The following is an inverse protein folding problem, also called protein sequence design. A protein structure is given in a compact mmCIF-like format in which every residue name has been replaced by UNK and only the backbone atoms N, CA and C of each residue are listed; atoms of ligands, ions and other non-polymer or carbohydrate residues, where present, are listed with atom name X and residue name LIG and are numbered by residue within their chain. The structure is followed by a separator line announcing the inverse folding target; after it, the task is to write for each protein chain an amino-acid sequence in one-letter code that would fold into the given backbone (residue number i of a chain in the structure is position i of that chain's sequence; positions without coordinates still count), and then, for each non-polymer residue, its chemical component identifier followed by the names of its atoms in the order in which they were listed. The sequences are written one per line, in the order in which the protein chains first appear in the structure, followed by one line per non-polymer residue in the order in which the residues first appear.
data_IF_907061760497
#
_entry.id   IF_907061760497
#
_cell.length_a   1.000
_cell.length_b   1.000
_cell.length_c   1.000
_cell.angle_alpha   90.00
_cell.angle_beta   90.00
_cell.angle_gamma   90.00
#
_symmetry.space_group_name_H-M   'P 1'
#
loop_
_entity.id
_entity.type
_entity.pdbx_description
1 polymer ?
#
# COMPACT_ATOMS: atom_id res chain seq x y z
N UNK A 1 -10.83 18.93 10.37
CA UNK A 1 -12.11 18.25 11.40
C UNK A 1 -12.02 16.54 11.02
N UNK A 2 -11.83 16.15 12.06
CA UNK A 2 -11.95 14.82 11.89
C UNK A 2 -13.19 13.76 11.72
N UNK A 3 -13.19 12.74 11.38
CA UNK A 3 -14.44 12.52 10.27
C UNK A 3 -14.86 10.68 10.55
N UNK A 4 -15.52 10.56 10.26
CA UNK A 4 -16.15 8.66 10.18
C UNK A 4 -15.69 8.56 8.55
N UNK A 5 -15.04 6.89 9.17
CA UNK A 5 -14.27 6.51 7.76
C UNK A 5 -15.24 7.00 5.92
N UNK A 6 -16.95 6.30 6.68
CA UNK A 6 -17.87 6.69 5.45
C UNK A 6 -18.23 7.75 5.41
N UNK A 7 -18.14 9.36 6.16
CA UNK A 7 -17.67 10.24 5.89
C UNK A 7 -16.58 11.07 4.85
N UNK A 8 -15.85 9.78 5.12
CA UNK A 8 -14.25 10.13 4.42
C UNK A 8 -14.54 9.90 3.08
N UNK A 9 -15.14 8.66 2.76
CA UNK A 9 -14.97 8.09 1.50
C UNK A 9 -16.62 8.76 0.14
N UNK A 10 -17.77 9.42 1.68
CA UNK A 10 -18.39 10.40 1.16
C UNK A 10 -17.72 11.76 0.68
N UNK A 11 -16.49 12.46 1.22
CA UNK A 11 -15.65 13.02 0.77
C UNK A 11 -14.82 13.04 -0.42
N UNK A 12 -14.22 11.85 -0.58
CA UNK A 12 -13.43 11.40 -1.61
C UNK A 12 -14.27 11.26 -2.96
N UNK A 13 -15.49 11.00 -2.25
CA UNK A 13 -16.42 10.51 -3.65
C UNK A 13 -17.54 11.88 -4.20
N UNK A 14 -17.35 13.26 -3.39
CA UNK A 14 -17.51 14.19 -3.82
C UNK A 14 -16.70 15.13 -4.68
N UNK A 15 -15.16 14.70 -4.23
CA UNK A 15 -13.73 15.65 -4.76
C UNK A 15 -13.88 15.19 -6.06
N UNK A 16 -13.84 16.49 -7.04
CA UNK A 16 -13.26 16.19 -8.24
C UNK A 16 -11.87 16.31 -8.93
N UNK A 17 -11.06 16.04 -7.96
CA UNK A 17 -9.19 15.48 -8.04
C UNK A 17 -9.94 14.21 -9.25
N UNK A 18 -8.99 14.12 -10.12
CA UNK A 18 -8.68 12.47 -11.36
C UNK A 18 -8.07 11.95 -10.10
N UNK A 19 -7.13 11.65 -9.66
CA UNK A 19 -6.54 10.51 -8.51
C UNK A 19 -6.39 11.30 -7.41
N UNK A 20 -6.46 10.85 -6.22
CA UNK A 20 -6.49 10.54 -4.85
C UNK A 20 -5.26 9.84 -4.38
N UNK A 21 -4.30 10.38 -4.08
CA UNK A 21 -3.07 9.68 -3.16
C UNK A 21 -2.82 9.83 -1.94
N UNK A 22 -2.83 8.67 -1.12
CA UNK A 22 -3.06 8.81 0.14
C UNK A 22 -1.84 7.77 0.66
N UNK A 23 -1.19 8.90 1.34
CA UNK A 23 0.09 8.16 2.62
C UNK A 23 -0.68 7.70 4.10
N UNK A 24 -0.95 6.35 4.25
CA UNK A 24 -1.63 5.96 5.84
C UNK A 24 -0.17 4.86 6.54
N UNK A 25 0.12 4.98 7.78
CA UNK A 25 0.66 4.14 8.05
C UNK A 25 0.03 2.49 8.30
N UNK A 26 0.59 1.65 8.62
CA UNK A 26 0.02 0.18 8.99
C UNK A 26 -1.09 0.41 10.38
N UNK A 27 -2.09 -0.35 9.96
CA UNK A 27 -3.22 0.40 11.04
C UNK A 27 -4.05 0.80 10.88
N UNK A 28 -3.09 2.15 10.33
CA UNK A 28 -4.48 2.91 10.14
C UNK A 28 -5.72 2.69 9.54
N UNK A 29 -5.90 2.11 8.89
CA UNK A 29 -7.92 1.87 8.81
C UNK A 29 -7.75 2.32 6.89
N UNK A 30 -6.66 2.03 6.24
CA UNK A 30 -6.65 2.32 4.62
C UNK A 30 -7.57 0.89 4.15
N UNK A 31 -7.34 -0.51 4.56
CA UNK A 31 -8.09 -1.08 3.77
C UNK A 31 -9.41 -0.95 4.69
N UNK A 32 -10.37 -0.73 4.99
CA UNK A 32 -11.33 0.11 6.32
C UNK A 32 -12.20 1.18 4.90
N UNK A 33 -11.25 2.06 4.88
CA UNK A 33 -11.42 2.96 4.10
C UNK A 33 -12.10 2.55 2.17
N UNK A 34 -11.10 1.97 1.65
CA UNK A 34 -11.53 1.23 1.06
C UNK A 34 -12.59 0.70 0.24
N UNK A 35 -12.88 -0.70 1.92
CA UNK A 35 -13.98 -0.80 1.80
C UNK A 35 -15.68 -0.58 1.98
N UNK A 36 -15.08 0.90 2.76
CA UNK A 36 -16.22 2.00 3.06
C UNK A 36 -16.77 2.80 1.47
N UNK A 37 -15.67 3.18 1.24
CA UNK A 37 -15.85 3.67 -0.19
C UNK A 37 -16.45 2.59 -1.35
N UNK A 38 -16.11 1.40 -1.58
CA UNK A 38 -16.93 0.42 -2.62
C UNK A 38 -18.25 0.45 -1.90
N UNK A 39 -18.66 0.11 -0.73
CA UNK A 39 -20.25 0.00 -0.34
C UNK A 39 -20.89 1.39 -0.44
N UNK A 40 -20.55 2.49 -0.50
CA UNK A 40 -21.25 3.88 -0.81
C UNK A 40 -20.94 3.34 -2.63
N UNK A 41 -20.15 3.30 -3.14
CA UNK A 41 -20.45 3.27 -4.76
C UNK A 41 -21.63 2.09 -5.01
N UNK A 42 -21.57 0.93 -4.17
CA UNK A 42 -22.73 -0.23 -4.76
C UNK A 42 -23.66 -0.01 -4.00
N UNK A 43 -23.96 0.75 -3.05
CA UNK A 43 -25.23 1.59 -2.65
C UNK A 43 -26.07 2.44 -3.06
N UNK A 44 -25.33 3.23 -3.71
CA UNK A 44 -25.60 4.68 -4.95
C UNK A 44 -26.13 3.69 -6.59
N UNK A 45 -25.64 2.35 -6.69
CA UNK A 45 -26.22 2.15 -8.03
C UNK A 45 -27.10 1.49 -7.72
N UNK A 46 -27.99 1.25 -8.41
CA UNK A 46 -29.18 0.29 -8.92
C UNK A 46 -29.19 -0.98 -9.89
N UNK A 47 -30.05 -2.22 -9.03
CA UNK A 47 -29.37 -3.25 -9.14
C UNK A 47 -28.86 -3.67 -10.48
N UNK A 48 -30.01 -2.89 -11.36
CA UNK A 48 -29.92 -3.76 -13.11
C UNK A 48 -28.18 -2.76 -13.78
N UNK A 49 -27.18 -2.14 -12.65
CA UNK A 49 -25.81 -1.21 -13.59
C UNK A 49 -24.87 -2.06 -13.62
N UNK A 50 -24.43 -1.99 -14.96
CA UNK A 50 -22.95 -2.70 -14.77
C UNK A 50 -21.71 -2.02 -13.47
N UNK A 51 -20.36 -2.99 -13.64
CA UNK A 51 -20.04 -2.44 -12.70
C UNK A 51 -19.55 -0.77 -12.76
N UNK A 52 -19.45 0.09 -11.37
CA UNK A 52 -18.90 0.81 -11.41
C UNK A 52 -17.58 1.59 -10.94
N UNK A 53 -17.30 0.05 -10.74
CA UNK A 53 -16.14 -0.03 -9.24
C UNK A 53 -15.17 -1.42 -9.28
N UNK A 54 -13.36 -0.92 -9.98
CA UNK A 54 -12.63 -1.44 -9.87
C UNK A 54 -11.74 -1.39 -8.49
N UNK A 55 -11.83 -2.59 -7.48
CA UNK A 55 -10.93 -2.56 -6.26
C UNK A 55 -10.12 -3.53 -5.89
N UNK A 56 -8.77 -2.80 -5.71
CA UNK A 56 -7.38 -4.02 -5.11
C UNK A 56 -7.48 -3.51 -3.77
N UNK A 57 -7.56 -4.42 -3.20
CA UNK A 57 -7.18 -4.51 -1.61
C UNK A 57 -6.84 -5.73 -1.20
N UNK A 58 -6.38 -6.40 0.17
CA UNK A 58 -6.14 -7.78 1.02
C UNK A 58 -7.15 -8.59 0.96
N UNK A 59 -8.50 -8.21 0.91
CA UNK A 59 -9.55 -8.70 0.39
C UNK A 59 -10.30 -9.15 -1.01
N UNK A 60 -9.41 -8.54 -1.72
CA UNK A 60 -9.15 -9.45 -3.37
C UNK A 60 -8.30 -10.24 -3.47
N UNK A 61 -6.88 -10.27 -2.16
CA UNK A 61 -6.20 -11.02 -2.41
C UNK A 61 -6.43 -12.77 -2.01
N UNK A 62 -7.49 -12.10 -0.89
CA UNK A 62 -8.15 -13.21 -0.22
C UNK A 62 -8.97 -14.06 -0.67
N UNK A 63 -9.45 -13.74 -1.83
CA UNK A 63 -10.06 -14.38 -2.96
C UNK A 63 -9.23 -15.37 -3.94
N UNK A 64 -8.08 -15.68 -3.82
CA UNK A 64 -7.07 -16.15 -4.00
C UNK A 64 -6.17 -17.26 -2.78
N UNK A 65 -6.65 -18.73 -3.02
CA UNK A 65 -6.11 -19.46 -1.84
C UNK A 65 -5.70 -21.15 -2.12
N UNK A 66 -5.05 -21.43 -1.74
CA UNK A 66 -3.72 -22.71 -1.97
C UNK A 66 -4.52 -23.72 -1.08
N UNK A 67 -4.96 -24.97 -1.93
CA UNK A 67 -6.04 -25.98 -1.40
C UNK A 67 -4.78 -26.95 -1.02
N UNK A 68 -3.99 -26.83 0.47
CA UNK A 68 -3.05 -27.51 0.97
C UNK A 68 -3.31 -29.25 0.75
N UNK A 69 -4.31 -29.78 0.92
CA UNK A 69 -5.08 -31.14 0.83
C UNK A 69 -4.65 -31.49 -0.70
N UNK A 70 -4.60 -31.05 -1.80
CA UNK A 70 -4.22 -31.93 -2.94
C UNK A 70 -2.99 -32.36 -3.52
N UNK A 71 -2.77 -33.37 -4.03
CA UNK A 71 -1.34 -33.70 -4.32
C UNK A 71 -0.75 -32.59 -5.51
N UNK A 72 -1.65 -32.07 -6.05
CA UNK A 72 -1.21 -30.93 -7.36
C UNK A 72 -1.37 -29.45 -6.71
N UNK A 73 -0.32 -29.19 -6.09
CA UNK A 73 -0.17 -27.79 -6.02
C UNK A 73 -1.49 -26.73 -6.68
N UNK A 74 -2.35 -26.48 -6.15
CA UNK A 74 -3.48 -25.54 -7.31
C UNK A 74 -3.67 -24.14 -6.38
N UNK A 75 -4.25 -23.57 -6.93
CA UNK A 75 -4.57 -21.89 -6.64
C UNK A 75 -5.93 -21.84 -6.70
N UNK A 76 -6.99 -22.31 -5.65
CA UNK A 76 -8.14 -21.60 -6.24
C UNK A 76 -8.95 -20.64 -6.08
N UNK A 77 -9.80 -20.06 -6.28
CA UNK A 77 -10.56 -18.75 -6.34
C UNK A 77 -11.73 -18.87 -6.03
N UNK A 78 -12.30 -17.95 -5.35
CA UNK A 78 -13.24 -18.16 -4.91
C UNK A 78 -14.35 -17.33 -5.51
N UNK A 79 -15.57 -18.01 -6.07
CA UNK A 79 -16.29 -17.61 -7.25
C UNK A 79 -17.03 -16.56 -6.57
N UNK A 80 -16.89 -15.30 -6.99
CA UNK A 80 -18.13 -14.56 -6.46
C UNK A 80 -18.03 -13.10 -8.08
N UNK A 81 -19.05 -12.26 -7.88
CA UNK A 81 -19.76 -11.32 -9.13
C UNK A 81 -18.49 -10.50 -9.52
N UNK A 82 -17.26 -10.50 -8.67
CA UNK A 82 -15.95 -10.22 -9.81
C UNK A 82 -15.39 -10.60 -10.26
N UNK A 83 -14.92 -12.19 -9.65
CA UNK A 83 -14.47 -13.17 -10.91
C UNK A 83 -15.41 -13.68 -11.73
N UNK A 84 -16.79 -13.38 -11.55
CA UNK A 84 -17.62 -14.03 -12.86
C UNK A 84 -17.93 -12.97 -14.10
N UNK A 85 -17.27 -11.15 -13.46
CA UNK A 85 -17.34 -10.27 -14.22
C UNK A 85 -16.01 -10.47 -15.12
N UNK A 86 -14.40 -10.61 -14.32
CA UNK A 86 -13.34 -11.10 -15.21
C UNK A 86 -13.65 -11.66 -15.97
N UNK A 87 -13.85 -13.28 -15.83
CA UNK A 87 -14.04 -13.70 -16.66
C UNK A 87 -14.69 -13.88 -18.39
N UNK A 88 -15.84 -13.26 -17.84
CA UNK A 88 -17.15 -12.61 -18.96
C UNK A 88 -16.49 -11.80 -19.53
N UNK A 89 -15.66 -10.68 -18.87
CA UNK A 89 -15.48 -9.39 -19.60
C UNK A 89 -14.37 -9.57 -20.63
N UNK A 90 -13.08 -10.59 -19.97
CA UNK A 90 -11.87 -10.41 -20.50
C UNK A 90 -12.02 -11.47 -22.09
N UNK A 91 -11.63 -11.46 -22.56
CA UNK A 91 -11.01 -12.29 -24.24
C UNK A 91 -9.96 -13.39 -23.81
N UNK A 92 -9.90 -14.55 -24.51
CA UNK A 92 -8.73 -15.30 -23.92
C UNK A 92 -7.76 -14.67 -24.34
N UNK A 93 -7.07 -13.83 -25.17
CA UNK A 93 -5.79 -13.47 -25.74
C UNK A 93 -5.51 -12.75 -24.73
N UNK A 94 -6.74 -11.72 -24.28
CA UNK A 94 -6.26 -10.54 -22.90
C UNK A 94 -5.92 -11.59 -21.58
N UNK A 95 -6.49 -12.59 -21.32
CA UNK A 95 -5.96 -14.00 -20.33
C UNK A 95 -4.70 -14.35 -20.57
N UNK A 96 -3.91 -14.35 -21.46
CA UNK A 96 -2.58 -14.58 -22.05
C UNK A 96 -1.83 -13.45 -21.44
N UNK A 97 -2.11 -12.25 -21.81
CA UNK A 97 -1.55 -11.21 -21.48
C UNK A 97 -1.42 -10.98 -19.47
N UNK A 98 -2.28 -11.40 -19.03
CA UNK A 98 -2.18 -11.61 -17.40
C UNK A 98 -0.91 -12.52 -17.26
N UNK A 99 -0.71 -13.71 -17.85
CA UNK A 99 0.30 -14.38 -17.94
C UNK A 99 1.79 -13.60 -18.26
N UNK A 100 2.00 -13.03 -19.28
CA UNK A 100 2.44 -11.74 -19.91
C UNK A 100 3.00 -10.83 -18.67
N UNK A 101 2.37 -10.05 -17.72
CA UNK A 101 2.33 -9.63 -16.96
C UNK A 101 3.02 -10.18 -15.65
N UNK A 102 2.30 -11.49 -15.37
CA UNK A 102 2.90 -11.77 -14.26
C UNK A 102 4.56 -12.18 -14.34
N UNK A 103 4.97 -13.16 -15.87
CA UNK A 103 5.99 -13.16 -16.19
C UNK A 103 7.29 -11.86 -15.85
N UNK A 104 6.47 -10.78 -16.60
CA UNK A 104 7.75 -9.89 -16.63
C UNK A 104 7.59 -9.57 -14.66
N UNK A 105 7.10 -9.33 -13.75
CA UNK A 105 7.18 -8.94 -13.01
C UNK A 105 7.90 -9.98 -11.62
N UNK A 106 7.50 -11.04 -12.31
CA UNK A 106 9.05 -11.99 -11.64
C UNK A 106 9.72 -12.35 -12.20
N UNK A 107 10.20 -11.44 -13.65
CA UNK A 107 11.07 -11.79 -14.60
C UNK A 107 11.18 -12.94 -14.39
N UNK A 108 10.98 -13.50 -14.55
CA UNK A 108 11.20 -15.29 -15.21
C UNK A 108 9.94 -15.69 -16.01
N UNK A 109 10.29 -16.02 -17.65
CA UNK A 109 9.45 -16.26 -18.74
C UNK A 109 9.27 -17.85 -18.87
N UNK A 110 9.51 -18.69 -17.88
CA UNK A 110 9.53 -19.72 -18.11
C UNK A 110 7.98 -20.65 -17.35
N UNK A 111 7.91 -19.77 -15.82
CA UNK A 111 6.73 -19.65 -14.60
C UNK A 111 5.91 -19.34 -15.66
N UNK A 112 4.85 -20.14 -15.90
CA UNK A 112 2.98 -19.94 -16.28
C UNK A 112 2.00 -20.05 -15.37
N UNK A 113 1.18 -19.59 -15.55
CA UNK A 113 -0.35 -19.79 -14.97
C UNK A 113 -0.94 -20.10 -15.87
N UNK A 114 -1.79 -21.35 -15.64
CA UNK A 114 -2.61 -21.69 -16.41
C UNK A 114 -4.09 -21.83 -15.83
N UNK A 115 -5.04 -20.83 -15.99
CA UNK A 115 -6.53 -20.99 -15.98
C UNK A 115 -6.83 -21.98 -15.78
N UNK A 116 -8.15 -22.85 -15.40
CA UNK A 116 -9.19 -23.56 -15.67
C UNK A 116 -10.34 -22.72 -16.77
N UNK A 117 -11.25 -23.53 -17.35
CA UNK A 117 -12.10 -22.83 -18.35
C UNK A 117 -12.97 -22.15 -17.49
N UNK A 118 -13.62 -22.26 -16.23
CA UNK A 118 -14.52 -21.28 -15.36
C UNK A 118 -13.57 -20.57 -14.58
N UNK A 119 -12.59 -20.18 -14.80
CA UNK A 119 -11.72 -19.20 -13.97
C UNK A 119 -12.28 -19.36 -12.87
N UNK A 120 -11.78 -20.76 -11.89
CA UNK A 120 -12.00 -20.65 -10.52
C UNK A 120 -10.40 -21.49 -9.96
N UNK A 121 -10.02 -22.05 -10.83
CA UNK A 121 -8.61 -22.66 -10.62
C UNK A 121 -7.23 -22.23 -11.46
N UNK A 122 -5.98 -22.01 -10.65
CA UNK A 122 -5.03 -21.91 -11.70
C UNK A 122 -3.65 -22.59 -10.97
N UNK A 123 -3.34 -23.47 -12.05
CA UNK A 123 -1.62 -24.12 -11.60
C UNK A 123 -0.61 -23.62 -12.14
N UNK A 124 0.01 -23.69 -11.26
CA UNK A 124 1.56 -23.13 -12.10
C UNK A 124 2.51 -24.23 -12.62
N UNK A 125 3.59 -24.12 -13.43
CA UNK A 125 4.09 -24.53 -13.93
C UNK A 125 5.52 -24.30 -15.27
N UNK A 126 6.41 -24.71 -14.78
CA UNK A 126 7.55 -24.50 -15.49
C UNK A 126 7.27 -25.53 -16.44
N UNK A 127 7.46 -24.01 -18.00
CA UNK A 127 7.44 -24.25 -19.72
C UNK A 127 8.63 -25.62 -19.93
N UNK A 128 8.83 -27.12 -20.30
CA UNK A 128 10.11 -27.38 -20.79
C UNK A 128 9.94 -26.87 -21.54
N UNK A 129 11.19 -27.27 -22.61
CA UNK A 129 11.41 -26.79 -24.46
C UNK A 129 11.33 -27.79 -24.61
N UNK A 130 11.23 -29.53 -24.13
CA UNK A 130 10.99 -30.38 -24.78
C UNK A 130 9.49 -31.38 -24.16
N UNK A 131 9.10 -31.66 -25.19
CA UNK A 131 7.26 -32.44 -24.70
C UNK A 131 7.19 -32.80 -23.48
N UNK A 132 7.72 -33.36 -22.42
CA UNK A 132 8.11 -33.97 -21.27
C UNK A 132 7.60 -33.04 -20.09
N UNK A 133 6.88 -33.63 -19.40
CA UNK A 133 6.16 -33.27 -18.17
C UNK A 133 6.47 -31.68 -17.45
N UNK A 134 4.96 -30.75 -17.80
CA UNK A 134 5.04 -29.59 -17.01
C UNK A 134 4.99 -30.04 -15.78
N UNK A 135 6.17 -29.49 -15.08
CA UNK A 135 6.23 -29.45 -13.50
C UNK A 135 5.75 -28.70 -12.99
N UNK A 136 4.05 -28.98 -12.12
CA UNK A 136 3.44 -28.15 -11.57
C UNK A 136 3.82 -27.74 -10.08
N UNK A 137 4.01 -26.21 -9.77
CA UNK A 137 4.62 -26.13 -8.66
C UNK A 137 3.86 -25.07 -7.75
N UNK A 138 4.15 -24.84 -6.64
CA UNK A 138 3.70 -24.05 -5.63
C UNK A 138 4.30 -22.99 -5.37
N UNK A 139 4.12 -22.06 -5.62
CA UNK A 139 4.65 -20.42 -5.85
C UNK A 139 5.03 -19.71 -4.92
N UNK A 140 5.45 -19.26 -4.43
CA UNK A 140 6.22 -18.19 -3.00
C UNK A 140 4.86 -17.03 -2.94
N UNK A 141 4.70 -16.44 -1.99
CA UNK A 141 3.71 -15.45 -1.56
C UNK A 141 4.05 -14.53 -2.08
N UNK A 142 4.97 -13.67 -2.71
CA UNK A 142 5.35 -12.96 -3.29
C UNK A 142 5.52 -13.12 -4.91
N UNK A 143 5.74 -13.84 -4.93
CA UNK A 143 5.00 -14.23 -6.15
C UNK A 143 3.25 -14.55 -6.66
N UNK A 144 2.95 -15.13 -5.59
CA UNK A 144 1.26 -15.21 -5.27
C UNK A 144 0.08 -13.58 -5.70
N UNK A 145 0.85 -12.97 -5.14
CA UNK A 145 0.37 -11.41 -5.04
C UNK A 145 0.72 -10.59 -6.05
N UNK A 146 2.16 -10.92 -6.93
CA UNK A 146 2.44 -10.40 -8.21
C UNK A 146 1.54 -11.03 -8.88
N UNK A 147 1.37 -12.34 -9.51
CA UNK A 147 0.17 -12.51 -9.73
C UNK A 147 -1.19 -12.34 -9.98
N UNK A 148 -1.64 -12.39 -8.80
CA UNK A 148 -2.82 -11.59 -8.23
C UNK A 148 -2.65 -10.26 -9.14
N UNK A 149 -1.59 -9.15 -8.57
CA UNK A 149 -1.78 -8.09 -9.16
C UNK A 149 -1.87 -7.64 -10.54
N UNK A 150 -1.39 -8.76 -11.54
CA UNK A 150 -1.09 -8.68 -12.98
C UNK A 150 -1.94 -8.91 -13.52
N UNK A 151 -3.37 -9.78 -12.94
CA UNK A 151 -4.98 -9.84 -13.47
C UNK A 151 -5.21 -8.36 -13.41
N UNK A 152 -5.07 -7.72 -12.06
CA UNK A 152 -5.68 -6.57 -11.63
C UNK A 152 -5.58 -5.57 -12.99
N UNK A 153 -3.48 -5.24 -13.17
CA UNK A 153 -3.53 -4.56 -13.85
C UNK A 153 -3.41 -4.88 -15.35
N UNK A 154 -4.04 -5.95 -15.54
CA UNK A 154 -4.27 -6.14 -17.12
C UNK A 154 -5.60 -5.67 -17.38
N UNK A 155 -6.66 -5.42 -16.32
CA UNK A 155 -7.72 -4.90 -16.10
C UNK A 155 -7.89 -3.26 -15.98
N UNK A 156 -6.96 -3.04 -15.98
CA UNK A 156 -6.20 -1.53 -15.38
C UNK A 156 -6.13 -0.80 -17.06
N UNK A 157 -5.64 -1.89 -17.50
CA UNK A 157 -4.67 -1.43 -18.89
C UNK A 157 -6.19 -1.46 -19.94
N UNK A 158 -6.61 -2.35 -19.57
CA UNK A 158 -7.96 -2.96 -20.55
C UNK A 158 -9.04 -1.41 -20.20
N UNK A 159 -9.15 -0.95 -19.08
CA UNK A 159 -9.93 0.26 -18.61
C UNK A 159 -9.25 1.57 -19.80
N UNK A 160 -7.89 1.67 -19.78
CA UNK A 160 -6.86 2.47 -20.35
C UNK A 160 -7.77 2.79 -22.21
N UNK A 161 -7.78 1.34 -22.61
CA UNK A 161 -7.83 0.99 -24.03
C UNK A 161 -9.58 1.16 -24.25
N UNK A 162 -10.42 0.51 -23.49
CA UNK A 162 -11.89 1.10 -23.51
C UNK A 162 -11.96 2.73 -24.08
N UNK A 163 -11.57 3.21 -23.36
CA UNK A 163 -11.61 4.65 -24.06
C UNK A 163 -11.19 5.28 -24.62
N UNK A 164 -9.96 4.92 -25.52
CA UNK A 164 -9.38 4.78 -26.55
C UNK A 164 -9.43 4.77 -27.73
N UNK A 165 -9.94 3.35 -27.72
CA UNK A 165 -10.33 2.22 -28.97
C UNK A 165 -12.17 2.33 -29.79
N UNK A 166 -12.88 2.75 -28.70
CA UNK A 166 -14.53 2.42 -28.66
C UNK A 166 -14.42 1.27 -28.08
N UNK A 167 -14.11 0.37 -26.99
CA UNK A 167 -14.49 -0.90 -26.64
C UNK A 167 -15.41 -0.43 -25.44
N UNK A 168 -16.76 -0.60 -25.43
CA UNK A 168 -17.79 -0.09 -24.56
C UNK A 168 -17.83 -1.28 -23.41
N UNK A 169 -16.83 -2.25 -22.89
CA UNK A 169 -17.00 -3.11 -22.30
C UNK A 169 -17.00 -2.45 -20.54
N UNK A 170 -15.65 -1.61 -20.71
CA UNK A 170 -15.18 -0.64 -19.60
C UNK A 170 -16.00 0.63 -19.34
N UNK A 171 -16.61 1.24 -19.93
CA UNK A 171 -17.37 2.56 -20.25
C UNK A 171 -18.03 2.78 -19.15
N UNK A 172 -19.05 1.74 -18.08
CA UNK A 172 -19.23 1.81 -16.65
C UNK A 172 -18.12 2.53 -15.78
N UNK A 173 -16.82 1.74 -15.62
CA UNK A 173 -15.99 2.30 -14.80
C UNK A 173 -16.29 3.72 -14.27
N UNK A 174 -15.95 4.09 -13.36
CA UNK A 174 -15.94 5.53 -12.89
C UNK A 174 -15.10 5.71 -11.90
N UNK A 175 -15.19 4.31 -11.04
CA UNK A 175 -13.84 4.48 -10.00
C UNK A 175 -13.32 3.22 -9.79
N UNK A 176 -12.05 3.59 -9.19
CA UNK A 176 -10.56 2.45 -9.09
C UNK A 176 -10.06 2.72 -7.68
N UNK A 177 -10.06 1.97 -6.75
CA UNK A 177 -9.56 2.04 -5.61
C UNK A 177 -8.38 1.32 -5.85
N UNK A 178 -7.27 1.14 -5.08
CA UNK A 178 -6.34 0.58 -4.93
C UNK A 178 -5.45 0.89 -3.72
N UNK A 179 -5.37 -0.27 -2.95
CA UNK A 179 -5.02 -0.17 -1.36
C UNK A 179 -3.77 -1.06 -1.48
N UNK A 180 -2.55 -0.86 -0.93
CA UNK A 180 -1.66 -1.52 -0.75
C UNK A 180 -0.94 -2.23 -1.63
N UNK A 181 -0.68 -1.91 -3.23
CA UNK A 181 -1.09 -2.64 -4.27
C UNK A 181 -0.36 -4.19 -4.29
N UNK A 182 1.34 -3.75 -3.35
CA UNK A 182 1.86 -5.27 -3.38
C UNK A 182 2.91 -4.88 -1.64
N UNK A 183 2.51 -5.77 -1.36
CA UNK A 183 3.06 -5.36 0.45
C UNK A 183 4.68 -6.10 0.96
N UNK A 184 5.01 -7.37 -0.49
CA UNK A 184 6.30 -8.53 -0.41
C UNK A 184 7.24 -7.71 -1.52
N UNK A 185 7.28 -6.97 -2.46
CA UNK A 185 7.91 -6.71 -3.45
C UNK A 185 9.53 -6.44 -3.13
N UNK A 186 10.52 -6.68 -3.60
CA UNK A 186 11.68 -5.74 -3.30
C UNK A 186 11.50 -4.42 -4.61
N UNK A 187 12.52 -3.89 -3.73
CA UNK A 187 12.34 -2.20 -4.14
C UNK A 187 12.37 -1.58 -5.69
N UNK A 188 13.30 -2.51 -6.47
CA UNK A 188 13.28 -2.49 -7.66
C UNK A 188 11.89 -2.41 -8.60
N UNK A 189 10.92 -4.17 -8.07
CA UNK A 189 9.67 -4.39 -8.65
C UNK A 189 9.10 -2.92 -8.08
N UNK A 190 8.88 -2.64 -6.85
CA UNK A 190 8.19 -2.24 -6.45
C UNK A 190 7.81 -0.64 -7.01
N UNK A 191 9.41 -0.18 -7.74
CA UNK A 191 9.20 0.96 -8.43
C UNK A 191 9.18 1.01 -10.03
N UNK A 192 9.14 -0.47 -10.17
CA UNK A 192 9.04 -0.39 -11.73
C UNK A 192 7.25 -0.64 -11.51
N UNK A 193 6.03 -1.03 -10.54
CA UNK A 193 5.24 -1.09 -10.49
C UNK A 193 4.23 -0.09 -10.65
N UNK A 194 4.96 1.20 -9.50
CA UNK A 194 4.37 2.31 -9.28
C UNK A 194 4.67 3.24 -10.78
N UNK A 195 5.45 2.76 -11.47
CA UNK A 195 5.84 3.53 -13.15
C UNK A 195 4.90 3.48 -13.77
N UNK A 196 4.68 2.69 -13.98
CA UNK A 196 3.72 1.07 -14.70
C UNK A 196 2.09 1.61 -14.49
N UNK A 197 1.82 1.56 -13.00
CA UNK A 197 0.60 2.28 -12.95
C UNK A 197 0.22 3.85 -12.97
N UNK A 198 1.09 4.54 -12.84
CA UNK A 198 1.20 5.85 -13.05
C UNK A 198 0.94 6.14 -14.58
N UNK A 199 1.69 5.38 -15.25
CA UNK A 199 1.48 5.22 -16.84
C UNK A 199 0.35 5.25 -17.44
N UNK A 200 -0.90 4.18 -16.63
CA UNK A 200 -1.85 3.56 -17.27
C UNK A 200 -2.79 4.81 -16.52
N UNK A 201 -2.59 5.31 -15.22
CA UNK A 201 -3.77 6.22 -14.73
C UNK A 201 -3.52 7.61 -15.54
N UNK A 202 -2.36 8.04 -15.66
CA UNK A 202 -1.93 9.10 -16.74
C UNK A 202 -3.03 9.39 -18.18
N UNK A 203 -3.42 7.96 -18.39
CA UNK A 203 -3.42 7.90 -19.83
C UNK A 203 -5.06 7.86 -19.67
N UNK A 204 -5.75 7.58 -18.59
CA UNK A 204 -7.33 6.73 -18.28
C UNK A 204 -8.26 8.00 -18.33
N UNK A 205 -9.27 8.21 -18.86
CA UNK A 205 -9.74 9.71 -19.36
C UNK A 205 -10.09 9.97 -18.00
N UNK A 206 -10.17 11.40 -17.45
CA UNK A 206 -10.59 12.31 -16.75
C UNK A 206 -11.73 11.88 -15.78
N UNK A 207 -12.49 11.38 -16.44
CA UNK A 207 -13.91 10.93 -15.98
C UNK A 207 -13.73 9.62 -14.45
N UNK A 208 -12.90 8.64 -14.84
CA UNK A 208 -12.62 7.48 -13.98
C UNK A 208 -11.63 8.26 -12.98
N UNK A 209 -11.99 8.51 -11.54
CA UNK A 209 -11.57 8.88 -10.44
C UNK A 209 -10.89 7.66 -9.75
N UNK A 210 -9.83 7.68 -9.23
CA UNK A 210 -8.29 6.77 -9.39
C UNK A 210 -7.89 7.22 -7.62
N UNK A 211 -8.42 6.26 -6.69
CA UNK A 211 -7.91 7.02 -5.17
C UNK A 211 -6.72 5.52 -5.23
N UNK A 212 -5.60 5.98 -4.80
CA UNK A 212 -4.34 4.89 -4.35
C UNK A 212 -4.06 5.67 -2.46
N UNK A 213 -4.24 4.36 -1.97
CA UNK A 213 -3.18 4.19 -0.33
C UNK A 213 -2.60 3.34 -0.61
N UNK A 214 -1.66 4.10 0.11
CA UNK A 214 -0.33 3.04 0.08
C UNK A 214 0.28 3.13 2.12
N UNK A 215 0.81 2.15 2.31
CA UNK A 215 2.07 3.02 3.22
C UNK A 215 3.44 2.80 2.87
N UNK A 216 3.53 2.51 1.93
CA UNK A 216 4.81 2.08 1.62
C UNK A 216 5.43 3.76 0.89
N UNK A 217 6.82 4.59 1.81
CA UNK A 217 6.95 5.44 1.14
C UNK A 217 7.81 5.33 -0.08
N UNK A 218 8.19 4.99 -0.74
CA UNK A 218 9.26 4.91 -1.48
C UNK A 218 7.56 4.52 -2.79
N UNK A 219 7.12 3.75 -2.47
CA UNK A 219 5.84 3.67 -3.89
C UNK A 219 5.62 4.77 -3.85
N UNK A 220 4.53 5.70 -2.55
CA UNK A 220 3.86 7.19 -2.04
C UNK A 220 5.29 7.51 -2.97
N UNK A 221 6.11 8.02 -3.15
CA UNK A 221 6.97 8.89 -3.50
C UNK A 221 7.42 9.10 -5.28
N UNK A 222 7.40 7.98 -5.72
CA UNK A 222 7.37 7.76 -6.99
C UNK A 222 5.63 8.39 -7.98
N UNK A 223 5.05 7.45 -7.28
CA UNK A 223 3.65 7.62 -7.32
C UNK A 223 3.68 9.81 -7.59
N UNK A 224 4.04 10.37 -6.20
CA UNK A 224 3.59 11.83 -5.86
C UNK A 224 4.73 12.73 -6.84
N UNK A 225 6.01 11.86 -7.47
CA UNK A 225 6.72 11.97 -8.36
C UNK A 225 6.16 12.61 -9.81
N UNK A 226 5.18 11.12 -10.07
CA UNK A 226 4.76 11.34 -11.07
C UNK A 226 3.18 11.64 -11.43
N UNK A 227 2.92 12.21 -10.24
CA UNK A 227 1.57 13.21 -10.36
C UNK A 227 1.56 14.58 -9.59
N UNK A 228 2.29 15.25 -10.72
CA UNK A 228 2.52 16.87 -10.33
C UNK A 228 1.43 17.76 -11.10
N UNK A 229 0.22 17.53 -11.42
CA UNK A 229 -0.92 18.36 -11.88
C UNK A 229 -1.98 18.76 -10.48
N UNK A 230 -2.37 19.72 -10.91
CA UNK A 230 -3.68 19.96 -9.93
C UNK A 230 -4.80 19.33 -9.90
N UNK A 231 -5.15 18.73 -10.94
CA UNK A 231 -6.44 17.49 -10.30
C UNK A 231 -5.83 16.37 -9.91
N UNK A 232 -4.36 16.10 -9.42
CA UNK A 232 -4.14 15.23 -8.74
C UNK A 232 -3.85 15.37 -6.94
N UNK A 233 -4.57 15.03 -5.90
CA UNK A 233 -4.56 15.59 -5.15
C UNK A 233 -3.85 14.34 -3.65
N UNK A 234 -2.88 14.68 -3.06
CA UNK A 234 -2.05 14.07 -1.97
C UNK A 234 -2.60 14.71 -0.50
N UNK A 235 -2.51 13.28 -0.16
CA UNK A 235 -3.30 13.26 1.05
C UNK A 235 -2.34 12.33 2.50
N UNK A 236 -2.31 12.89 3.45
CA UNK A 236 -1.94 11.87 5.02
C UNK A 236 -3.20 11.04 5.44
N UNK A 237 -3.64 10.15 5.89
CA UNK A 237 -4.68 9.73 6.38
C UNK A 237 -4.14 9.85 8.23
N UNK A 238 -5.03 10.32 9.04
CA UNK A 238 -4.39 10.01 10.21
C UNK A 238 -5.79 9.12 10.88
N UNK A 239 -5.36 8.55 11.94
CA UNK A 239 -6.26 8.05 12.87
C UNK A 239 -6.32 8.65 14.18
N UNK A 240 -7.13 9.06 14.62
CA UNK A 240 -7.40 9.60 16.63
C UNK A 240 -7.64 8.38 17.00
N UNK A 241 -7.40 8.47 17.90
CA UNK A 241 -7.62 7.75 19.70
C UNK A 241 -9.37 7.84 19.32
N UNK A 242 -10.19 8.11 19.71
CA UNK A 242 -11.79 8.03 19.43
C UNK A 242 -12.18 6.89 18.25
N UNK A 243 -11.14 6.63 17.41
CA UNK A 243 -11.54 6.08 15.93
C UNK A 243 -12.22 6.89 15.15
N UNK A 244 -11.87 8.34 15.18
CA UNK A 244 -11.84 9.16 13.98
C UNK A 244 -10.64 9.50 12.99
N UNK A 245 -10.62 9.91 11.50
CA UNK A 245 -9.89 10.19 10.91
C UNK A 245 -9.81 11.37 10.06
N UNK A 246 -8.74 11.74 9.92
CA UNK A 246 -8.33 13.33 9.13
C UNK A 246 -7.70 12.70 7.90
N UNK A 247 -8.10 13.17 6.32
CA UNK A 247 -7.73 13.34 4.97
C UNK A 247 -6.91 14.59 5.22
N UNK A 248 -5.40 14.73 5.72
CA UNK A 248 -4.93 15.76 5.63
C UNK A 248 -3.71 16.24 4.02
N UNK A 249 -4.63 16.83 2.94
CA UNK A 249 -3.98 17.74 2.08
C UNK A 249 -2.53 17.72 2.40
N UNK A 250 -1.87 17.55 1.70
CA UNK A 250 -0.39 17.82 1.16
C UNK A 250 0.02 18.46 0.04
N UNK A 251 0.12 19.81 0.15
CA UNK A 251 0.58 21.01 -0.46
C UNK A 251 2.12 20.87 -1.76
N UNK A 252 2.98 20.29 -0.61
CA UNK A 252 4.40 20.17 -0.61
C UNK A 252 4.85 19.54 -1.95
N UNK A 253 5.01 20.20 -3.13
CA UNK A 253 5.68 19.75 -4.04
C UNK A 253 6.95 18.61 -4.13
N UNK A 254 7.15 18.66 -2.75
CA UNK A 254 8.36 17.56 -2.37
C UNK A 254 8.03 16.57 -1.71
N UNK A 255 8.86 15.43 -2.62
CA UNK A 255 8.68 14.01 -1.86
C UNK A 255 8.41 13.45 -0.53
N UNK A 256 7.42 12.60 -0.24
CA UNK A 256 7.04 12.57 1.08
C UNK A 256 8.55 12.24 2.00
N UNK A 257 9.26 13.25 2.91
CA UNK A 257 10.25 12.94 3.64
C UNK A 257 9.83 12.26 4.78
N UNK A 258 9.58 10.80 4.55
CA UNK A 258 8.58 9.71 5.43
C UNK A 258 9.89 9.83 6.59
N UNK A 259 10.94 10.46 7.18
CA UNK A 259 12.00 11.00 7.95
C UNK A 259 11.65 12.01 8.83
N UNK A 260 11.09 12.80 8.37
CA UNK A 260 10.67 14.62 9.03
C UNK A 260 9.23 14.14 9.00
N UNK A 261 8.13 13.32 8.60
CA UNK A 261 7.00 12.94 8.69
C UNK A 261 7.11 12.20 10.23
N UNK A 262 8.09 11.16 10.77
CA UNK A 262 8.06 10.39 11.44
C UNK A 262 8.51 11.34 12.74
N UNK A 263 9.68 11.91 12.62
CA UNK A 263 10.08 13.14 13.45
C UNK A 263 8.57 14.00 14.00
N UNK A 264 8.10 14.56 13.07
CA UNK A 264 6.75 15.68 13.25
C UNK A 264 5.84 14.96 13.98
N UNK A 265 5.04 13.99 14.04
CA UNK A 265 4.66 12.82 14.47
C UNK A 265 4.87 12.44 15.84
N UNK A 266 6.24 12.54 16.12
CA UNK A 266 6.32 12.41 17.48
C UNK A 266 6.40 13.70 18.45
N UNK A 267 6.61 14.23 17.87
CA UNK A 267 7.11 16.23 18.37
C UNK A 267 5.60 16.54 18.70
N UNK A 268 4.47 16.42 17.66
CA UNK A 268 2.94 16.13 17.73
C UNK A 268 2.64 15.74 19.51
N UNK A 269 2.99 14.33 19.34
CA UNK A 269 2.66 13.85 20.37
C UNK A 269 3.34 14.00 22.08
N UNK A 270 4.56 14.42 21.78
CA UNK A 270 5.31 14.64 22.79
C UNK A 270 4.50 16.20 23.07
N UNK A 271 4.45 17.09 22.38
CA UNK A 271 3.49 18.43 22.95
C UNK A 271 2.22 18.08 23.43
N UNK A 272 1.53 17.18 23.05
CA UNK A 272 0.15 16.69 23.04
C UNK A 272 0.29 16.07 24.74
N UNK A 273 0.95 15.41 24.89
CA UNK A 273 1.11 14.55 25.83
C UNK A 273 0.77 12.69 25.65
N UNK A 274 0.26 12.55 24.35
CA UNK A 274 0.14 11.71 23.63
C UNK A 274 0.72 10.46 23.54
N UNK A 275 1.70 10.61 23.69
CA UNK A 275 3.18 9.36 23.26
C UNK A 275 2.24 7.83 23.54
N UNK A 276 2.17 7.49 22.54
CA UNK A 276 1.40 6.21 22.67
C UNK A 276 2.98 4.86 22.53
N UNK A 277 2.61 3.49 22.45
CA UNK A 277 3.62 2.71 21.90
C UNK A 277 4.50 2.44 20.75
N UNK A 278 2.80 2.92 19.62
CA UNK A 278 3.14 3.11 18.37
C UNK A 278 4.45 3.97 17.63
N UNK A 279 4.86 4.97 18.14
CA UNK A 279 5.70 6.09 18.42
C UNK A 279 6.95 5.39 18.54
N UNK A 280 7.16 4.74 19.17
CA UNK A 280 8.28 4.07 19.49
C UNK A 280 9.27 3.26 18.44
N UNK A 281 8.21 2.74 17.10
CA UNK A 281 8.44 2.22 15.91
C UNK A 281 8.50 3.45 14.89
N UNK A 282 7.95 4.51 15.27
CA UNK A 282 8.36 5.63 14.49
C UNK A 282 10.10 6.23 14.83
N UNK A 283 10.13 6.50 15.75
CA UNK A 283 11.35 6.90 16.30
C UNK A 283 12.38 6.01 16.27
N UNK A 284 12.45 4.53 16.11
CA UNK A 284 13.01 3.31 15.83
C UNK A 284 13.48 3.68 14.10
N UNK A 285 12.75 3.30 13.30
CA UNK A 285 12.21 4.03 11.89
C UNK A 285 13.09 5.40 11.53
N UNK A 286 13.06 6.48 12.40
CA UNK A 286 13.82 7.86 12.23
C UNK A 286 15.26 7.34 12.60
N UNK A 287 15.98 6.74 13.75
CA UNK A 287 17.03 6.36 13.75
C UNK A 287 17.53 5.60 12.89
N UNK A 288 16.93 4.26 12.28
CA UNK A 288 17.21 3.78 11.84
C UNK A 288 17.73 4.55 10.22
N UNK A 289 16.51 5.00 9.79
CA UNK A 289 17.23 6.21 8.57
C UNK A 289 18.35 6.93 8.51
N UNK A 290 18.03 7.49 9.61
CA UNK A 290 19.40 8.53 10.62
C UNK A 290 21.00 7.85 10.26
N UNK A 291 21.01 6.84 10.67
CA UNK A 291 22.10 5.91 11.25
C UNK A 291 22.75 5.87 9.43
N UNK A 292 21.34 5.31 8.47
CA UNK A 292 22.40 4.96 7.29
C UNK A 292 22.44 6.23 6.19
N UNK A 293 21.70 7.21 6.74
CA UNK A 293 22.18 8.18 6.01
C UNK A 293 23.13 9.25 6.34
N UNK A 294 23.60 8.88 7.32
CA UNK A 294 25.19 9.48 8.04
C UNK A 294 26.35 8.23 8.02
N UNK A 295 26.29 7.48 7.71
CA UNK A 295 26.87 5.90 7.35
C UNK A 295 26.98 5.17 9.05
N UNK A 296 26.35 5.59 9.98
CA UNK A 296 26.55 4.40 10.83
C UNK A 296 26.09 3.06 10.32
N UNK A 297 26.51 1.78 10.89
CA UNK A 297 26.35 0.51 10.71
C UNK A 297 25.40 0.17 11.46
N UNK A 298 24.50 0.64 12.40
CA UNK A 298 23.32 0.62 12.39
C UNK A 298 23.09 2.08 13.08
N UNK A 299 21.38 1.81 13.76
CA UNK A 299 20.66 3.12 14.70
C UNK A 299 21.61 2.88 15.93
N UNK A 300 22.06 1.54 16.78
CA UNK A 300 22.61 1.30 18.24
C UNK A 300 23.95 2.57 18.24
N UNK A 301 24.64 1.99 16.96
CA UNK A 301 26.28 3.29 16.80
C UNK A 301 25.59 4.29 16.78
N UNK A 302 24.27 5.03 15.74
CA UNK A 302 23.63 6.19 15.77
C UNK A 302 23.55 6.68 17.29
N UNK A 303 23.41 5.89 17.90
CA UNK A 303 22.52 5.94 19.52
C UNK A 303 23.61 6.38 20.22
N UNK A 304 24.68 5.83 19.97
CA UNK A 304 26.12 6.09 21.06
C UNK A 304 26.63 7.15 20.42
N UNK A 305 26.39 7.80 19.65
CA UNK A 305 27.57 9.02 18.87
C UNK A 305 26.53 10.00 19.21
N UNK A 306 25.23 9.77 19.77
CA UNK A 306 24.51 11.02 20.12
C UNK A 306 24.38 11.26 21.73
N UNK A 307 24.60 9.86 22.59
CA UNK A 307 25.22 10.02 23.81
C UNK A 307 26.49 10.68 23.64
N UNK A 308 27.07 10.46 23.45
CA UNK A 308 28.78 11.28 23.79
C UNK A 308 28.71 12.28 22.75
N UNK A 309 27.93 13.06 21.88
CA UNK A 309 27.83 14.22 21.89
C UNK A 309 26.74 15.15 23.29
N UNK A 310 26.09 14.52 23.25
CA UNK A 310 24.93 15.49 24.15
C UNK A 310 25.04 15.58 25.73
N UNK A 311 25.69 14.26 25.80
CA UNK A 311 25.97 14.06 27.29
C UNK A 311 24.71 13.17 28.13
N UNK A 312 24.02 12.49 27.20
CA UNK A 312 22.79 11.71 27.37
C UNK A 312 23.31 10.08 27.77
N UNK A 313 22.59 9.38 28.15
CA UNK A 313 22.83 7.79 28.04
C UNK A 313 21.30 7.29 27.91
N UNK A 314 20.91 7.39 26.98
CA UNK A 314 19.63 6.82 26.18
C UNK A 314 20.42 5.06 26.21
N UNK A 315 19.25 4.35 26.48
CA UNK A 315 19.69 2.94 26.40
C UNK A 315 18.80 2.12 25.46
N UNK A 316 19.39 1.49 24.14
CA UNK A 316 19.06 0.72 23.07
C UNK A 316 17.49 0.50 23.37
N UNK A 317 17.91 -1.01 24.80
CA UNK A 317 16.62 -1.35 25.47
C UNK A 317 15.14 -1.06 25.49
N UNK A 318 15.30 0.52 25.97
CA UNK A 318 14.11 1.51 25.88
C UNK A 318 13.11 1.26 24.38
N UNK A 319 13.82 1.73 23.71
CA UNK A 319 13.65 1.62 22.03
C UNK A 319 13.14 0.30 21.64
N UNK A 320 13.82 -0.90 22.20
CA UNK A 320 13.81 -1.93 21.44
C UNK A 320 12.46 -2.99 21.78
N UNK A 321 12.60 -2.54 23.55
CA UNK A 321 11.44 -3.15 24.23
C UNK A 321 9.96 -2.82 23.39
N UNK A 322 9.93 -1.29 23.40
CA UNK A 322 8.69 -0.56 23.20
C UNK A 322 8.26 -0.47 21.48
N UNK A 323 9.63 -1.01 21.06
CA UNK A 323 9.04 -1.58 19.30
C UNK A 323 8.51 -2.34 18.69
N UNK A 324 9.14 -3.55 19.48
CA UNK A 324 8.86 -4.89 19.12
C UNK A 324 7.66 -5.04 19.42
N UNK A 325 6.54 -4.50 20.45
CA UNK A 325 5.17 -5.53 20.68
C UNK A 325 4.64 -5.26 20.36
N UNK A 326 4.50 -4.61 18.93
CA UNK A 326 3.60 -5.04 17.73
C UNK A 326 2.50 -6.10 18.06
N UNK A 327 2.77 -6.92 18.02
CA UNK A 327 2.43 -8.88 18.23
C UNK A 327 1.51 -8.99 19.95
N UNK A 328 1.83 -8.29 20.23
CA UNK A 328 0.44 -8.44 21.69
C UNK A 328 -0.48 -7.37 21.19
N UNK A 329 -1.36 -7.48 20.80
CA UNK A 329 -2.98 -6.47 20.72
C UNK A 329 -3.09 -6.76 21.99
N UNK A 330 -3.29 -6.99 23.61
CA UNK A 330 -3.76 -7.71 24.40
C UNK A 330 -2.94 -6.74 25.53
N UNK A 331 -1.52 -5.90 25.29
CA UNK A 331 -0.91 -5.51 26.61
C UNK A 331 -1.30 -4.00 26.67
N UNK A 332 -2.38 -3.80 26.66
CA UNK A 332 -2.58 -2.01 27.65
C UNK A 332 -1.52 -1.94 28.96
N UNK A 333 -0.29 -1.81 27.86
CA UNK A 333 0.85 -1.20 29.60
C UNK A 333 0.79 -0.06 29.03
N UNK A 334 0.07 0.85 29.81
CA UNK A 334 0.57 2.70 29.70
C UNK A 334 2.20 2.82 29.71
N UNK A 335 2.50 2.82 28.63
CA UNK A 335 3.95 3.61 28.79
C UNK A 335 4.32 4.39 30.00
N UNK A 336 5.28 4.40 31.03
CA UNK A 336 5.46 5.31 31.94
C UNK A 336 5.91 6.25 32.09
N UNK A 337 5.71 7.60 32.61
CA UNK A 337 6.20 9.22 32.41
C UNK A 337 7.61 8.92 32.21
N UNK A 338 8.19 8.27 32.74
CA UNK A 338 9.90 7.89 32.87
C UNK A 338 10.28 7.74 31.27
N UNK A 339 9.26 6.89 30.68
CA UNK A 339 9.79 5.88 29.22
C UNK A 339 9.25 7.76 28.35
N UNK A 340 7.89 8.38 28.40
CA UNK A 340 7.66 9.48 27.81
C UNK A 340 8.52 10.20 28.09
N UNK A 341 8.93 10.45 28.79
CA UNK A 341 10.15 11.38 29.12
C UNK A 341 11.96 11.57 28.67
N UNK A 342 12.12 10.33 28.74
CA UNK A 342 13.03 9.78 27.82
C UNK A 342 13.24 9.88 26.81
N UNK A 343 12.24 9.91 26.09
CA UNK A 343 11.58 9.70 24.41
C UNK A 343 12.01 11.33 24.13
N UNK A 344 11.16 11.74 24.81
CA UNK A 344 11.25 13.53 24.83
C UNK A 344 12.98 14.00 24.69
N UNK A 345 13.54 13.75 25.31
CA UNK A 345 15.17 13.96 25.94
C UNK A 345 15.68 13.68 24.56
N UNK A 346 15.61 12.14 24.49
CA UNK A 346 15.64 11.52 23.09
C UNK A 346 15.68 12.35 21.71
N UNK A 347 14.37 12.58 21.29
CA UNK A 347 13.77 13.96 20.20
C UNK A 347 14.93 15.23 20.39
N UNK A 348 15.14 15.46 21.36
CA UNK A 348 15.79 16.95 21.88
C UNK A 348 17.44 16.73 21.36
N UNK A 349 18.04 16.00 21.54
CA UNK A 349 19.29 14.94 21.34
C UNK A 349 19.32 14.66 19.78
N UNK A 350 18.28 14.33 19.15
CA UNK A 350 18.64 14.25 17.89
C UNK A 350 18.65 15.31 16.87
N UNK A 351 17.56 16.12 17.30
CA UNK A 351 17.61 17.84 17.05
C UNK A 351 18.92 18.18 17.27
N UNK A 352 19.66 18.27 18.42
CA UNK A 352 21.21 18.51 18.41
C UNK A 352 21.93 18.16 17.31
N UNK A 353 21.58 16.95 17.32
CA UNK A 353 22.79 15.97 17.02
C UNK A 353 22.87 16.27 15.07
N UNK A 354 21.56 16.40 14.56
CA UNK A 354 21.75 16.21 13.57
C UNK A 354 21.86 18.20 13.21
N UNK A 355 21.48 18.59 14.06
CA UNK A 355 21.27 20.21 13.37
C UNK A 355 20.56 20.60 12.75
N UNK A 356 18.98 19.86 13.20
CA UNK A 356 17.90 20.24 12.29
C UNK A 356 17.58 21.93 12.54
N UNK A 357 17.27 22.59 11.91
CA UNK A 357 16.54 23.90 11.75
C UNK A 357 15.19 23.93 11.78
N UNK A 358 14.23 24.48 12.26
CA UNK A 358 12.84 24.64 12.35
C UNK A 358 12.65 25.88 10.98
N UNK A 359 12.67 25.37 10.23
CA UNK A 359 12.03 26.41 9.05
C UNK A 359 9.76 26.80 9.48
N UNK A 360 9.98 28.00 10.31
CA UNK A 360 8.55 28.13 11.10
C UNK A 360 8.12 28.28 9.95
#
# INVERSE_FOLDING_TARGET
MSKKLSELSQDLMNDEGKVHLIYAFNGTGKTRLSNEFKKLVQSSTSIDENRKIIYYNSYTEDIFYWDNKITTPTLNIYKNKFIDWINNILYEDEKEEIILNFQRYINNNKLTPKFDEDFSKVIFYYASGDNRAEEKIKISKGEESNFIWSIFYTILDKVKISYEESDDRFKSIKYIFIDDPVSSLDENHLIELAMDLAKIIKIIKSKVRVIISTHNPLFYNVLHNEFKKDNYKKYYLEKYENEEYALIKQDNDHPFAYHIFLRKEIQKAIVNGDLQKYHFNFLRNLLEKTSTYLGYKGWKELLEAINNKTGNDFKPRLIDLNSHSAHSSEEISNLSDSDKNEVKKLMSAIDEFCNFVEYQ
#
